data_IF_349845471177
#
_entry.id   IF_349845471177
#
_cell.length_a   1.000
_cell.length_b   1.000
_cell.length_c   1.000
_cell.angle_alpha   90.00
_cell.angle_beta   90.00
_cell.angle_gamma   90.00
#
_symmetry.space_group_name_H-M   'P 1'
#
loop_
_entity.id
_entity.type
_entity.pdbx_description
1 polymer ?
#
# COMPACT_ATOMS: atom_id res chain seq x y z
N UNK A 1 -11.08 -3.04 -13.59
CA UNK A 1 -10.94 -2.26 -12.03
C UNK A 1 -10.92 -0.96 -11.66
N UNK A 2 -11.12 -0.34 -11.16
CA UNK A 2 -11.22 0.96 -11.19
C UNK A 2 -10.48 2.13 -9.83
N UNK A 3 -9.80 3.16 -10.19
CA UNK A 3 -9.01 3.75 -9.39
C UNK A 3 -10.17 4.33 -8.40
N UNK A 4 -9.17 4.08 -7.23
CA UNK A 4 -10.18 5.02 -5.93
C UNK A 4 -9.89 6.57 -6.12
N UNK A 5 -8.32 6.83 -6.46
CA UNK A 5 -8.39 8.23 -6.92
C UNK A 5 -7.46 8.32 -8.28
N UNK A 6 -7.64 9.44 -9.18
CA UNK A 6 -6.91 9.43 -10.43
C UNK A 6 -7.05 11.28 -9.96
N UNK A 7 -5.45 12.13 -10.40
CA UNK A 7 -5.29 13.14 -10.68
C UNK A 7 -4.67 13.11 -11.96
N UNK A 8 -5.05 14.84 -12.84
CA UNK A 8 -3.99 15.10 -13.33
C UNK A 8 -2.87 16.15 -12.53
N UNK A 9 -1.50 16.24 -13.09
CA UNK A 9 -0.78 16.91 -12.67
C UNK A 9 -0.98 18.64 -12.75
N UNK A 10 -0.72 19.25 -11.96
CA UNK A 10 -0.59 20.97 -12.26
C UNK A 10 1.22 21.44 -12.64
N UNK A 11 2.03 20.23 -12.50
CA UNK A 11 3.23 20.22 -13.04
C UNK A 11 3.51 19.60 -13.93
N UNK A 12 4.81 19.07 -14.66
CA UNK A 12 5.10 18.65 -15.95
C UNK A 12 5.17 17.21 -15.62
N UNK A 13 5.62 16.89 -14.36
CA UNK A 13 5.76 15.16 -13.72
C UNK A 13 5.74 14.56 -12.71
N UNK A 14 4.65 13.64 -12.32
CA UNK A 14 3.72 13.36 -13.48
C UNK A 14 2.88 13.75 -14.43
N UNK A 15 2.60 13.19 -15.92
CA UNK A 15 1.55 14.05 -16.35
C UNK A 15 -0.26 13.79 -15.80
N UNK A 16 -0.52 12.58 -15.26
CA UNK A 16 -1.49 12.20 -15.22
C UNK A 16 -0.94 10.70 -14.29
N UNK A 17 -1.45 10.48 -12.95
CA UNK A 17 -1.34 9.07 -11.86
C UNK A 17 -2.76 8.62 -11.52
N UNK A 18 -2.95 7.44 -11.36
CA UNK A 18 -4.22 6.92 -10.61
C UNK A 18 -3.67 6.02 -9.57
N UNK A 19 -4.45 5.92 -8.45
CA UNK A 19 -4.60 5.49 -7.09
C UNK A 19 -5.40 3.78 -7.10
N UNK A 20 -4.56 2.86 -7.23
CA UNK A 20 -5.79 1.67 -7.03
C UNK A 20 -5.46 0.69 -5.74
N UNK A 21 -6.42 0.48 -5.28
CA UNK A 21 -6.25 -0.66 -3.89
C UNK A 21 -6.51 -1.56 -4.14
N UNK A 22 -5.90 -3.16 -3.64
CA UNK A 22 -6.18 -4.12 -3.58
C UNK A 22 -6.79 -4.40 -2.16
N UNK A 23 -8.17 -4.69 -2.14
CA UNK A 23 -8.81 -5.54 -1.21
C UNK A 23 -9.16 -6.85 -0.97
N UNK A 24 -8.61 -7.57 0.42
CA UNK A 24 -9.26 -8.48 0.94
C UNK A 24 -10.00 -8.59 1.99
N UNK A 25 -11.43 -8.97 1.83
CA UNK A 25 -12.67 -8.62 2.69
C UNK A 25 -12.98 -7.35 2.65
N UNK A 26 -12.52 -6.23 3.66
CA UNK A 26 -13.19 -4.79 3.96
C UNK A 26 -11.63 -4.01 4.03
N UNK A 27 -10.41 -4.37 4.46
CA UNK A 27 -9.50 -3.96 4.28
C UNK A 27 -8.38 -3.73 3.11
N UNK A 28 -7.18 -2.63 3.19
CA UNK A 28 -6.62 -3.01 1.81
C UNK A 28 -5.36 -3.64 2.15
N UNK A 29 -4.84 -4.14 1.04
CA UNK A 29 -3.74 -5.27 1.35
C UNK A 29 -2.35 -4.22 0.77
N UNK A 30 -2.43 -4.04 -0.82
CA UNK A 30 -1.79 -3.30 -1.76
C UNK A 30 -2.25 -2.08 -1.88
N UNK A 31 -1.35 -0.96 -1.87
CA UNK A 31 -1.61 -0.23 -2.98
C UNK A 31 -0.94 0.13 -4.22
N UNK A 32 -1.31 0.49 -5.45
CA UNK A 32 -0.93 0.71 -6.49
C UNK A 32 -0.75 2.06 -7.39
N UNK A 33 0.17 2.92 -7.20
CA UNK A 33 -0.02 4.34 -8.09
C UNK A 33 0.34 3.30 -8.93
N UNK A 34 0.18 4.02 -10.39
CA UNK A 34 0.28 4.56 -11.58
C UNK A 34 0.53 5.60 -12.00
N UNK A 35 1.91 6.09 -12.69
CA UNK A 35 1.90 7.81 -13.29
C UNK A 35 2.46 7.69 -14.75
N UNK A 36 2.02 8.50 -15.56
CA UNK A 36 2.36 8.58 -16.51
C UNK A 36 3.51 9.74 -16.39
N UNK A 37 5.17 9.32 -16.25
CA UNK A 37 6.23 9.79 -15.81
C UNK A 37 7.21 10.67 -16.78
N UNK A 38 7.75 11.49 -16.93
CA UNK A 38 8.43 12.03 -17.90
C UNK A 38 9.59 11.48 -17.66
N UNK A 39 10.32 11.01 -19.06
CA UNK A 39 11.74 9.93 -18.82
C UNK A 39 12.27 10.30 -20.04
N UNK A 40 13.11 11.14 -20.60
CA UNK A 40 13.55 12.44 -21.30
C UNK A 40 12.64 13.19 -22.17
N UNK A 41 12.37 12.91 -23.33
CA UNK A 41 11.87 13.76 -24.49
C UNK A 41 10.22 12.50 -24.63
N UNK A 42 9.75 11.48 -23.78
CA UNK A 42 8.52 10.77 -23.57
C UNK A 42 8.17 11.06 -22.13
N UNK A 43 6.93 10.11 -22.25
CA UNK A 43 6.51 9.90 -21.02
C UNK A 43 6.27 8.10 -21.02
N UNK A 44 7.10 7.82 -19.84
CA UNK A 44 6.54 6.29 -19.65
C UNK A 44 5.88 6.43 -18.01
N UNK A 45 5.24 5.08 -18.31
CA UNK A 45 4.43 4.30 -17.28
C UNK A 45 5.22 4.12 -16.23
N UNK A 46 4.92 4.80 -14.94
CA UNK A 46 5.58 4.02 -13.92
C UNK A 46 4.68 3.36 -12.83
N UNK A 47 5.26 2.87 -12.29
CA UNK A 47 4.18 1.80 -10.89
C UNK A 47 4.95 1.64 -9.58
N UNK A 48 4.48 2.22 -8.85
CA UNK A 48 4.93 1.89 -7.17
C UNK A 48 4.15 0.97 -6.48
N UNK A 49 4.47 0.50 -5.61
CA UNK A 49 3.61 -0.53 -4.64
C UNK A 49 3.65 -0.14 -3.12
N UNK A 50 3.03 0.31 -2.50
CA UNK A 50 2.83 0.00 -1.15
C UNK A 50 1.92 -0.89 -0.11
N UNK A 51 2.99 -1.66 0.86
CA UNK A 51 2.41 -2.46 1.93
C UNK A 51 1.43 -1.72 2.42
N UNK A 52 0.03 -2.67 3.10
CA UNK A 52 -0.77 -2.24 3.64
C UNK A 52 -0.86 -2.99 4.86
N UNK A 53 -1.08 -4.04 4.72
CA UNK A 53 -1.25 -5.88 6.07
C UNK A 53 0.36 -5.87 6.11
N UNK A 54 0.67 -6.31 7.51
CA UNK A 54 2.05 -6.78 8.00
C UNK A 54 1.59 -8.14 8.32
N UNK A 55 0.59 -8.87 8.72
CA UNK A 55 0.74 -10.28 9.66
C UNK A 55 -0.01 -11.69 7.78
N UNK A 56 0.31 -10.64 7.03
CA UNK A 56 0.10 -12.32 5.85
C UNK A 56 1.50 -11.89 4.67
N UNK A 57 2.35 -12.56 4.05
CA UNK A 57 2.95 -12.34 2.70
C UNK A 57 1.85 -12.32 2.20
N UNK A 58 2.47 -11.00 0.86
CA UNK A 58 2.07 -10.41 -0.08
C UNK A 58 3.43 -10.50 -1.41
N UNK A 59 2.64 -11.34 -2.46
CA UNK A 59 3.16 -10.88 -3.42
C UNK A 59 2.37 -10.55 -4.74
N UNK A 60 3.22 -10.20 -5.70
CA UNK A 60 2.54 -9.38 -6.45
C UNK A 60 3.14 -9.65 -8.05
N UNK A 61 2.50 -10.12 -9.16
CA UNK A 61 2.94 -10.45 -10.21
C UNK A 61 2.42 -9.73 -11.56
N UNK A 62 3.23 -9.42 -12.24
CA UNK A 62 2.93 -8.47 -13.46
C UNK A 62 2.85 -9.57 -14.68
N UNK A 63 2.01 -9.42 -15.64
CA UNK A 63 2.18 -11.11 -16.97
C UNK A 63 2.70 -12.90 -16.52
N UNK A 64 2.44 -12.64 -15.12
CA UNK A 64 3.08 -13.77 -14.44
C UNK A 64 4.00 -13.94 -14.30
N UNK A 65 4.91 -12.83 -14.25
CA UNK A 65 6.16 -12.87 -13.63
C UNK A 65 6.47 -12.01 -11.96
N UNK A 66 6.88 -12.37 -11.07
CA UNK A 66 6.67 -12.14 -10.07
C UNK A 66 7.83 -10.65 -9.50
N UNK A 67 7.01 -9.80 -9.46
CA UNK A 67 7.92 -8.27 -9.38
C UNK A 67 8.08 -7.47 -8.12
N UNK A 68 7.23 -8.06 -7.27
CA UNK A 68 7.47 -7.60 -5.89
C UNK A 68 6.55 -8.96 -4.74
N UNK A 69 7.00 -9.01 -3.70
CA UNK A 69 7.08 -9.41 -2.67
C UNK A 69 7.46 -9.05 -1.07
N UNK A 70 6.72 -8.82 -0.01
CA UNK A 70 7.07 -8.81 1.35
C UNK A 70 6.70 -9.76 1.69
N UNK A 71 7.46 -10.30 3.48
CA UNK A 71 7.41 -11.82 4.21
C UNK A 71 6.38 -11.22 5.26
N UNK A 72 4.96 -11.36 5.47
CA UNK A 72 4.77 -11.07 7.14
C UNK A 72 5.51 -11.11 8.19
N UNK A 73 5.24 -10.10 8.74
CA UNK A 73 6.17 -9.58 10.25
C UNK A 73 6.06 -10.62 11.43
N UNK A 74 6.58 -10.87 12.07
CA UNK A 74 6.15 -11.40 13.62
C UNK A 74 5.53 -10.42 14.54
N UNK A 75 4.65 -11.22 15.37
CA UNK A 75 3.92 -10.15 15.84
C UNK A 75 4.86 -9.19 17.33
N UNK A 76 6.22 -9.79 17.63
CA UNK A 76 7.23 -8.83 18.02
C UNK A 76 7.45 -7.85 17.63
N UNK A 77 7.61 -7.88 16.09
CA UNK A 77 7.42 -6.47 15.27
C UNK A 77 6.93 -5.36 15.21
N UNK A 78 5.58 -6.34 15.00
CA UNK A 78 4.67 -5.38 14.84
C UNK A 78 3.70 -4.71 16.10
N UNK A 79 4.15 -5.63 17.06
CA UNK A 79 4.08 -4.65 18.35
C UNK A 79 4.97 -3.37 19.10
N UNK A 80 6.19 -3.21 18.06
CA UNK A 80 7.09 -2.88 18.71
C UNK A 80 6.97 -1.29 18.09
N UNK A 81 6.46 -0.31 18.89
CA UNK A 81 5.82 1.35 18.18
C UNK A 81 6.93 1.50 17.78
N UNK A 82 8.40 1.03 17.06
CA UNK A 82 9.27 2.18 16.86
C UNK A 82 9.16 1.54 15.02
N UNK A 83 8.75 0.38 15.11
CA UNK A 83 8.49 -0.24 13.81
C UNK A 83 7.56 0.54 12.64
N UNK A 84 7.85 0.44 11.36
CA UNK A 84 6.86 0.53 10.32
C UNK A 84 5.78 -0.99 10.90
N UNK A 85 4.10 -0.46 10.28
CA UNK A 85 3.32 -0.83 10.41
C UNK A 85 2.83 -1.49 12.04
N UNK A 86 2.90 -0.77 13.29
CA UNK A 86 2.63 -0.89 14.44
C UNK A 86 1.49 -1.05 14.86
N UNK A 87 0.61 -2.28 15.17
CA UNK A 87 -0.45 -2.11 15.83
C UNK A 87 -0.63 -1.83 17.51
N UNK A 88 -1.26 -0.90 17.29
CA UNK A 88 -1.50 -0.12 18.73
C UNK A 88 -2.83 -0.97 19.38
N UNK A 89 -2.87 -1.64 20.25
CA UNK A 89 -3.92 -2.28 20.69
C UNK A 89 -4.02 -1.60 22.21
N UNK A 90 -5.54 -1.04 22.21
CA UNK A 90 -5.84 -0.53 23.77
C UNK A 90 -6.38 -1.85 24.72
N UNK A 91 -6.08 -1.32 25.69
CA UNK A 91 -6.48 -2.63 26.61
C UNK A 91 -7.87 -1.85 27.13
N UNK A 92 -8.91 -2.07 26.92
CA UNK A 92 -10.23 -1.43 27.11
C UNK A 92 -9.59 -1.25 29.17
N UNK A 93 -10.32 -0.18 29.22
CA UNK A 93 -10.24 0.26 30.75
C UNK A 93 -11.18 -0.87 31.50
N UNK A 94 -11.16 -1.36 32.72
CA UNK A 94 -11.28 -2.46 33.37
C UNK A 94 -13.10 -1.33 34.02
N UNK A 95 -14.07 -2.05 33.14
CA UNK A 95 -15.66 -1.65 33.64
C UNK A 95 -15.66 -1.52 34.89
N UNK A 96 -15.59 -0.65 35.74
CA UNK A 96 -16.37 -1.11 37.13
C UNK A 96 -17.57 -1.10 37.19
N UNK A 97 -18.18 -2.60 37.57
CA UNK A 97 -19.49 -3.13 38.10
C UNK A 97 -19.91 -2.20 39.33
N UNK A 98 -20.74 -1.26 39.54
CA UNK A 98 -21.64 -0.64 40.53
C UNK A 98 -22.75 -1.46 41.12
#
# INVERSE_FOLDING_TARGET
PRPIYRYESTVENPLDGALFVFVHATDPEIFLLIEARQAGEEYQWQYALARFDSVVTLRVLHNGQPVWSVPDLPWAQVMNRREPYTAFRSVPEPVNEE
#
